data_IF_963125769403
#
_entry.id   IF_963125769403
#
_cell.length_a   1.000
_cell.length_b   1.000
_cell.length_c   1.000
_cell.angle_alpha   90.00
_cell.angle_beta   90.00
_cell.angle_gamma   90.00
#
_symmetry.space_group_name_H-M   'P 1'
#
loop_
_entity.id
_entity.type
_entity.pdbx_description
1 polymer ?
#
# COMPACT_ATOMS: atom_id res chain seq x y z
N UNK A 1 -11.62 11.10 0.83
CA UNK A 1 -10.07 11.21 0.06
C UNK A 1 -9.90 12.47 -0.05
N UNK A 2 -11.35 13.52 -0.20
CA UNK A 2 -10.27 14.67 -1.20
C UNK A 2 -9.86 15.08 -0.86
N UNK A 3 -9.05 15.66 0.57
CA UNK A 3 -8.37 16.59 1.07
C UNK A 3 -7.00 16.04 0.77
N UNK A 4 -6.67 14.73 0.58
CA UNK A 4 -5.24 13.99 0.05
C UNK A 4 -5.07 14.34 -1.42
N UNK A 5 -4.04 15.35 -1.57
CA UNK A 5 -3.57 16.11 -2.74
C UNK A 5 -2.12 15.94 -3.22
N UNK A 6 -1.35 14.85 -2.64
CA UNK A 6 -0.09 14.28 -2.76
C UNK A 6 -0.19 12.71 -3.57
N UNK A 7 0.77 12.33 -3.62
CA UNK A 7 0.83 10.50 -4.08
C UNK A 7 0.55 10.01 -2.66
N UNK A 8 0.14 8.57 -2.40
CA UNK A 8 0.24 7.39 -1.98
C UNK A 8 0.61 6.65 -2.18
N UNK A 9 1.22 6.09 -1.19
CA UNK A 9 1.99 4.29 -1.44
C UNK A 9 1.10 3.56 -0.49
N UNK A 10 0.01 2.59 -0.53
CA UNK A 10 -0.70 2.00 0.30
C UNK A 10 -0.04 0.30 0.62
N UNK A 11 0.22 0.16 2.10
CA UNK A 11 0.78 -1.06 2.00
C UNK A 11 -0.25 -2.00 2.95
N UNK A 12 -0.33 -2.97 2.62
CA UNK A 12 -1.02 -4.04 3.34
C UNK A 12 -0.73 -5.69 3.02
N UNK A 13 -0.90 -6.38 4.61
CA UNK A 13 -0.58 -7.92 4.46
C UNK A 13 -2.11 -8.49 4.45
N UNK A 14 -2.46 -9.55 3.02
CA UNK A 14 -3.47 -10.35 3.09
C UNK A 14 -4.40 -10.91 4.44
N UNK A 15 -3.54 -11.29 5.12
CA UNK A 15 -3.96 -12.13 6.08
C UNK A 15 -4.11 -11.42 7.34
N UNK A 16 -4.18 -10.08 7.26
CA UNK A 16 -3.69 -9.00 8.31
C UNK A 16 -5.02 -9.52 9.34
N UNK A 17 -4.64 -9.64 10.57
CA UNK A 17 -5.83 -10.30 11.76
C UNK A 17 -6.35 -9.18 12.23
N UNK A 18 -5.89 -7.52 12.45
CA UNK A 18 -6.15 -6.86 13.28
C UNK A 18 -6.84 -5.38 12.02
N UNK A 19 -6.12 -5.45 11.30
CA UNK A 19 -6.78 -4.69 9.59
C UNK A 19 -7.25 -5.21 8.75
N UNK A 20 -8.28 -5.76 8.48
CA UNK A 20 -8.76 -6.72 7.07
C UNK A 20 -7.85 -6.37 5.53
N UNK A 21 -8.06 -6.58 4.93
CA UNK A 21 -7.11 -6.24 3.52
C UNK A 21 -8.54 -5.41 3.28
N UNK A 22 -9.75 -5.59 2.90
CA UNK A 22 -11.07 -4.59 2.70
C UNK A 22 -10.78 -3.36 3.33
N UNK A 23 -9.81 -2.63 4.24
CA UNK A 23 -9.72 -1.52 4.43
C UNK A 23 -9.04 -0.92 3.39
N UNK A 24 -7.86 -1.55 3.07
CA UNK A 24 -6.86 -1.39 2.07
C UNK A 24 -7.41 -0.72 0.45
N UNK A 25 -8.05 -1.90 0.65
CA UNK A 25 -9.38 -1.87 -0.90
C UNK A 25 -9.98 -0.81 -1.17
N UNK A 26 -10.55 -0.39 0.03
CA UNK A 26 -11.49 0.52 0.18
C UNK A 26 -11.03 2.13 0.06
N UNK A 27 -9.89 2.21 0.76
CA UNK A 27 -9.16 3.62 0.69
C UNK A 27 -8.19 3.87 -0.91
N UNK A 28 -7.67 2.38 -1.36
CA UNK A 28 -7.38 2.24 -3.03
C UNK A 28 -8.06 2.53 -3.75
N UNK A 29 -9.51 1.69 -3.74
CA UNK A 29 -10.44 2.21 -4.52
C UNK A 29 -11.02 3.98 -4.50
N UNK A 30 -11.54 4.66 -3.44
CA UNK A 30 -11.71 5.58 -3.36
C UNK A 30 -10.61 6.51 -3.66
N UNK A 31 -9.50 6.29 -3.41
CA UNK A 31 -8.07 6.92 -4.23
C UNK A 31 -8.42 7.32 -5.58
N UNK A 32 -8.31 5.80 -6.71
CA UNK A 32 -8.72 5.81 -7.98
C UNK A 32 -9.53 6.21 -8.33
N UNK A 33 -11.01 6.09 -7.79
CA UNK A 33 -12.23 6.66 -8.66
C UNK A 33 -11.80 8.17 -8.63
N UNK A 34 -11.42 8.83 -7.32
CA UNK A 34 -11.09 10.38 -7.07
C UNK A 34 -10.07 11.00 -8.14
N UNK A 35 -9.26 10.05 -9.09
CA UNK A 35 -8.19 10.46 -9.91
C UNK A 35 -7.22 10.36 -9.58
N UNK A 36 -6.98 9.69 -7.82
CA UNK A 36 -5.90 10.25 -7.28
C UNK A 36 -4.45 9.20 -7.69
N UNK A 37 -2.88 9.71 -7.75
CA UNK A 37 -2.21 9.06 -7.95
C UNK A 37 -2.17 7.77 -6.29
N UNK A 38 -2.27 6.57 -6.68
CA UNK A 38 -2.14 5.93 -5.54
C UNK A 38 -1.17 4.78 -6.10
N UNK A 39 -0.22 3.95 -5.52
CA UNK A 39 0.64 2.69 -5.72
C UNK A 39 -0.29 2.09 -4.19
N UNK A 40 -0.37 0.72 -4.95
CA UNK A 40 -1.01 -0.28 -3.83
C UNK A 40 0.15 -1.81 -3.66
N UNK A 41 0.68 -1.98 -2.52
CA UNK A 41 0.81 -3.24 -2.63
C UNK A 41 0.29 -4.34 -1.51
N UNK A 42 0.04 -5.24 -1.71
CA UNK A 42 -0.79 -6.42 -1.33
C UNK A 42 -0.29 -7.74 -0.60
N UNK A 43 0.78 -7.79 0.49
CA UNK A 43 1.68 -9.23 0.36
C UNK A 43 0.36 -10.74 1.18
N UNK A 44 0.32 -11.17 -0.21
CA UNK A 44 -0.55 -12.34 -0.32
C UNK A 44 -0.27 -13.29 0.94
N UNK A 45 0.81 -13.13 1.07
CA UNK A 45 1.32 -14.48 2.20
C UNK A 45 1.81 -13.86 3.52
N UNK A 46 1.03 -12.19 3.81
CA UNK A 46 1.48 -11.77 4.88
C UNK A 46 0.46 -11.42 6.16
N UNK A 47 0.98 -11.17 7.30
CA UNK A 47 -0.57 -10.42 7.83
C UNK A 47 -0.44 -8.70 8.63
N UNK A 48 -0.22 -8.70 9.55
CA UNK A 48 0.11 -7.21 10.38
C UNK A 48 1.14 -6.59 9.98
N UNK A 49 2.01 -7.22 8.99
CA UNK A 49 3.30 -7.30 9.03
C UNK A 49 4.21 -7.87 8.26
N UNK A 50 4.90 -7.30 7.31
CA UNK A 50 5.87 -8.19 6.81
C UNK A 50 6.90 -9.18 7.35
N UNK A 51 7.12 -10.57 7.57
CA UNK A 51 7.89 -11.54 8.56
C UNK A 51 9.15 -12.47 7.63
N UNK A 52 8.36 -12.17 6.48
CA UNK A 52 9.01 -12.92 4.95
C UNK A 52 10.57 -12.12 4.37
N UNK A 53 11.34 -12.54 4.28
CA UNK A 53 12.59 -11.47 3.53
C UNK A 53 12.38 -10.87 2.43
N UNK A 54 11.52 -12.03 1.50
CA UNK A 54 11.15 -11.65 0.11
C UNK A 54 10.50 -10.38 0.46
N UNK A 55 9.16 -10.35 0.86
CA UNK A 55 8.32 -8.86 0.97
C UNK A 55 8.38 -7.55 1.84
N UNK A 56 9.79 -7.68 2.65
CA UNK A 56 10.43 -6.91 3.38
C UNK A 56 11.24 -6.42 2.38
N UNK A 57 12.41 -6.93 1.42
CA UNK A 57 12.93 -6.28 0.58
C UNK A 57 12.06 -5.77 -0.61
N UNK A 58 11.14 -6.68 -1.20
CA UNK A 58 10.41 -6.05 -2.18
C UNK A 58 9.67 -4.77 -2.03
N UNK A 59 9.46 -4.62 -0.19
CA UNK A 59 8.51 -3.32 0.55
C UNK A 59 9.88 -2.42 0.19
N UNK A 60 11.01 -2.46 0.75
CA UNK A 60 11.87 -1.78 0.54
C UNK A 60 12.40 -1.29 -0.83
N UNK A 61 11.98 -1.88 -1.93
CA UNK A 61 12.78 -1.10 -2.89
C UNK A 61 11.30 -0.84 -3.46
N UNK A 62 10.29 -0.86 -3.58
CA UNK A 62 9.11 -0.19 -3.80
C UNK A 62 8.91 1.21 -2.96
N UNK A 63 9.19 1.09 -1.68
CA UNK A 63 9.34 2.82 -1.39
C UNK A 63 10.55 4.09 -1.64
N UNK A 64 11.32 3.16 -2.09
CA UNK A 64 12.66 3.88 -2.99
C UNK A 64 12.50 4.56 -4.09
N UNK A 65 11.28 3.50 -4.76
CA UNK A 65 11.50 3.70 -6.01
C UNK A 65 9.54 5.06 -5.92
N UNK A 66 8.99 4.60 -5.39
CA UNK A 66 8.16 5.76 -4.41
C UNK A 66 8.56 6.68 -4.71
N UNK A 67 9.25 7.32 -3.81
CA UNK A 67 10.06 8.50 -3.13
C UNK A 67 10.95 9.09 -4.51
N UNK A 68 11.66 8.40 -5.05
CA UNK A 68 12.27 8.96 -6.41
C UNK A 68 11.33 9.29 -7.49
N UNK A 69 10.42 8.90 -7.75
CA UNK A 69 8.82 9.67 -8.51
C UNK A 69 8.26 10.64 -8.35
N UNK A 70 8.38 11.05 -6.57
CA UNK A 70 7.38 11.78 -5.82
C UNK A 70 7.89 12.94 -5.47
N UNK A 71 9.24 12.69 -4.76
CA UNK A 71 9.88 13.95 -4.23
C UNK A 71 10.95 14.39 -5.02
#
# INVERSE_FOLDING_TARGET
VDQIQVPMFVVQGENDPRVPVTEAEQVVKSLRDNGKKVWYMNALNEGHGYRKKENRDIYQQAVILFLKENL
#
